data_IF_660469133288
#
_entry.id   IF_660469133288
#
_cell.length_a   1.000
_cell.length_b   1.000
_cell.length_c   1.000
_cell.angle_alpha   90.00
_cell.angle_beta   90.00
_cell.angle_gamma   90.00
#
_symmetry.space_group_name_H-M   'P 1'
#
loop_
_entity.id
_entity.type
_entity.pdbx_description
1 polymer ?
#
# COMPACT_ATOMS: atom_id res chain seq x y z
N UNK A 1 -17.52 5.47 9.10
CA UNK A 1 -17.95 5.83 7.67
C UNK A 1 -16.50 6.26 6.60
N UNK A 2 -16.48 6.16 6.03
CA UNK A 2 -15.41 6.78 5.21
C UNK A 2 -15.84 7.97 4.03
N UNK A 3 -15.42 9.46 4.05
CA UNK A 3 -15.82 10.41 3.13
C UNK A 3 -14.46 10.12 2.01
N UNK A 4 -15.41 10.27 0.65
CA UNK A 4 -14.49 11.04 -0.52
C UNK A 4 -14.51 12.38 -0.61
N UNK A 5 -13.15 12.58 -0.69
CA UNK A 5 -13.56 14.23 -0.92
C UNK A 5 -12.44 14.52 -2.37
N UNK A 6 -12.62 15.97 -2.81
CA UNK A 6 -11.98 16.18 -3.92
C UNK A 6 -10.95 16.64 -3.87
N UNK A 7 -9.14 16.48 -4.19
CA UNK A 7 -8.16 16.87 -3.70
C UNK A 7 -8.09 18.39 -3.43
N UNK A 8 -9.03 19.53 -4.28
CA UNK A 8 -8.86 20.63 -4.16
C UNK A 8 -9.98 20.58 -2.98
N UNK A 9 -10.81 20.32 -2.63
CA UNK A 9 -11.88 20.68 -1.50
C UNK A 9 -10.61 19.56 -0.13
N UNK A 10 -9.97 19.27 0.07
CA UNK A 10 -9.37 18.63 0.62
C UNK A 10 -9.09 19.01 1.89
N UNK A 11 -8.37 20.07 1.74
CA UNK A 11 -7.88 21.18 2.69
C UNK A 11 -8.94 22.11 3.40
N UNK A 12 -10.08 22.47 2.77
CA UNK A 12 -11.64 23.10 3.01
C UNK A 12 -12.23 22.31 4.30
N UNK A 13 -12.21 20.86 3.67
CA UNK A 13 -13.04 20.13 4.20
C UNK A 13 -12.30 19.40 5.63
N UNK A 14 -11.20 19.33 5.40
CA UNK A 14 -10.54 18.75 7.01
C UNK A 14 -10.56 20.02 7.70
N UNK A 15 -10.80 21.57 7.49
CA UNK A 15 -10.90 22.56 8.66
C UNK A 15 -12.06 22.63 8.95
N UNK A 16 -13.08 22.16 8.24
CA UNK A 16 -14.43 22.56 8.57
C UNK A 16 -14.64 21.35 9.55
N UNK A 17 -14.31 20.20 9.63
CA UNK A 17 -14.30 19.39 10.13
C UNK A 17 -14.09 19.70 11.48
N UNK A 18 -12.75 20.01 11.82
CA UNK A 18 -11.81 20.15 13.50
C UNK A 18 -12.97 21.46 13.33
N UNK A 19 -13.10 22.49 13.11
CA UNK A 19 -13.23 23.66 13.41
C UNK A 19 -14.82 24.08 13.89
N UNK A 20 -16.03 23.31 12.96
CA UNK A 20 -16.94 23.17 13.73
C UNK A 20 -17.48 22.46 15.19
N UNK A 21 -17.99 23.32 15.93
CA UNK A 21 -18.37 22.46 17.01
C UNK A 21 -19.23 21.22 16.85
N UNK A 22 -19.88 20.98 16.16
CA UNK A 22 -20.97 19.59 15.85
C UNK A 22 -19.91 18.18 15.44
N UNK A 23 -18.54 18.74 14.82
CA UNK A 23 -18.00 17.80 14.46
C UNK A 23 -16.95 17.45 15.07
N UNK A 24 -16.49 18.77 15.54
CA UNK A 24 -15.00 18.96 16.56
C UNK A 24 -14.10 17.84 16.18
N UNK A 25 -13.49 17.73 15.03
CA UNK A 25 -12.11 16.46 15.02
C UNK A 25 -11.35 17.28 15.09
N UNK A 26 -10.45 16.70 16.53
CA UNK A 26 -9.59 17.65 16.97
C UNK A 26 -8.48 16.83 16.78
N UNK A 27 -8.58 15.63 16.39
CA UNK A 27 -7.26 14.70 16.21
C UNK A 27 -7.37 14.11 15.40
N UNK A 28 -6.41 14.55 14.62
CA UNK A 28 -5.71 13.42 13.23
C UNK A 28 -4.65 12.20 14.13
N UNK A 29 -5.50 11.05 13.79
CA UNK A 29 -5.02 9.67 14.11
C UNK A 29 -3.83 9.39 13.04
N UNK A 30 -4.19 9.39 11.94
CA UNK A 30 -2.83 9.28 10.89
C UNK A 30 -3.45 9.49 9.72
N UNK A 31 -2.04 10.09 8.74
CA UNK A 31 -2.15 10.09 7.44
C UNK A 31 -1.62 9.23 6.49
N UNK A 32 -1.96 8.38 6.04
CA UNK A 32 -1.14 7.35 5.15
C UNK A 32 -1.42 7.35 3.52
N UNK A 33 -0.74 7.01 2.91
CA UNK A 33 -0.95 7.17 1.37
C UNK A 33 -1.33 5.85 0.79
N UNK A 34 -1.63 5.39 -0.30
CA UNK A 34 -2.59 4.31 -0.99
C UNK A 34 -2.11 4.11 -2.59
N UNK A 35 -1.40 2.50 -2.63
CA UNK A 35 -1.66 2.31 -4.17
C UNK A 35 -2.20 1.47 -4.20
N UNK A 36 -2.79 2.19 -5.45
CA UNK A 36 -4.71 0.73 -5.62
C UNK A 36 -3.97 0.59 -7.36
N UNK A 37 -2.70 0.71 -7.80
CA UNK A 37 -2.48 -0.18 -8.96
C UNK A 37 -2.54 -1.71 -9.73
N UNK A 38 -2.72 -2.37 -8.19
CA UNK A 38 -3.22 -4.07 -8.51
C UNK A 38 -4.08 -3.81 -7.67
N UNK A 39 -5.25 -3.17 -7.66
CA UNK A 39 -6.67 -3.15 -6.53
C UNK A 39 -7.30 -4.27 -7.43
N UNK A 40 -8.01 -4.86 -7.22
CA UNK A 40 -9.51 -5.88 -8.03
C UNK A 40 -8.52 -6.83 -9.20
N UNK A 41 -7.33 -6.52 -9.24
CA UNK A 41 -6.78 -7.07 -10.61
C UNK A 41 -5.92 -8.67 -10.09
N UNK A 42 -5.51 -8.49 -8.59
CA UNK A 42 -4.44 -9.49 -8.40
C UNK A 42 -5.22 -10.26 -6.95
N UNK A 43 -6.56 -10.15 -6.93
CA UNK A 43 -7.08 -11.07 -5.86
C UNK A 43 -7.34 -12.21 -6.28
N UNK A 44 -6.95 -13.14 -4.84
CA UNK A 44 -6.60 -14.03 -4.70
C UNK A 44 -8.26 -15.10 -5.23
N UNK A 45 -8.14 -15.49 -6.38
CA UNK A 45 -9.42 -16.84 -6.72
C UNK A 45 -9.19 -17.52 -5.36
N UNK A 46 -10.55 -17.53 -4.62
CA UNK A 46 -10.98 -18.52 -3.63
C UNK A 46 -11.62 -19.93 -3.90
N UNK A 47 -10.67 -20.50 -4.44
CA UNK A 47 -11.72 -21.92 -4.67
C UNK A 47 -12.16 -22.24 -3.11
N UNK A 48 -13.43 -22.84 -3.11
CA UNK A 48 -14.44 -23.53 -2.40
C UNK A 48 -13.20 -24.10 -0.99
N UNK A 49 -13.60 -23.37 0.59
CA UNK A 49 -12.87 -24.28 1.28
C UNK A 49 -13.35 -25.33 1.93
N UNK A 50 -12.10 -25.83 1.88
CA UNK A 50 -12.57 -27.57 1.94
C UNK A 50 -12.57 -27.75 3.58
N UNK A 51 -13.61 -28.33 3.79
CA UNK A 51 -14.12 -28.27 5.41
C UNK A 51 -12.89 -29.09 6.42
N UNK A 52 -11.78 -29.59 5.65
CA UNK A 52 -10.82 -30.38 6.27
C UNK A 52 -9.49 -29.82 6.58
N UNK A 53 -9.53 -28.63 7.06
CA UNK A 53 -8.23 -28.12 7.29
C UNK A 53 -7.90 -26.34 6.81
N UNK A 54 -6.45 -26.02 6.97
CA UNK A 54 -5.45 -24.84 7.07
C UNK A 54 -5.34 -24.34 5.31
N UNK A 55 -5.98 -25.34 4.41
CA UNK A 55 -5.67 -25.06 3.34
C UNK A 55 -6.87 -24.25 2.72
N UNK A 56 -6.42 -22.90 2.80
CA UNK A 56 -7.86 -21.62 2.35
C UNK A 56 -7.94 -22.17 0.59
N UNK A 57 -7.77 -22.81 -0.04
CA UNK A 57 -7.85 -23.02 -1.18
C UNK A 57 -7.97 -21.75 -2.13
N UNK A 58 -6.34 -21.17 -1.74
CA UNK A 58 -6.08 -19.62 -3.02
C UNK A 58 -5.26 -20.52 -3.92
N UNK A 59 -5.67 -20.27 -5.10
CA UNK A 59 -4.67 -20.55 -5.86
C UNK A 59 -4.00 -18.94 -6.16
N UNK A 60 -2.78 -18.96 -5.40
CA UNK A 60 -2.02 -17.33 -5.50
C UNK A 60 -1.99 -17.23 -7.70
N UNK A 61 -2.47 -16.64 -8.18
CA UNK A 61 -1.87 -15.54 -9.16
C UNK A 61 -1.64 -14.24 -8.97
N UNK A 62 -1.31 -14.53 -7.20
CA UNK A 62 -1.18 -12.69 -7.06
C UNK A 62 0.37 -12.21 -7.15
N UNK A 63 1.11 -11.44 -6.77
CA UNK A 63 2.22 -10.70 -7.14
C UNK A 63 3.53 -10.79 -6.29
N UNK A 64 3.23 -12.24 -5.27
CA UNK A 64 4.56 -12.71 -4.62
C UNK A 64 4.75 -14.15 -5.10
N UNK A 65 4.07 -14.50 -6.70
CA UNK A 65 3.99 -16.17 -7.01
C UNK A 65 4.44 -15.99 -8.31
N UNK A 66 4.94 -14.58 -8.89
CA UNK A 66 5.88 -14.55 -10.68
C UNK A 66 6.95 -14.08 -10.24
N UNK A 67 7.75 -13.75 -10.88
CA UNK A 67 8.97 -12.88 -11.62
C UNK A 67 8.59 -12.20 -11.38
N UNK A 68 9.17 -10.81 -11.16
CA UNK A 68 8.49 -9.30 -10.98
C UNK A 68 8.77 -9.14 -11.97
N UNK A 69 9.67 -9.44 -13.29
CA UNK A 69 9.13 -9.06 -14.56
C UNK A 69 8.06 -9.21 -15.49
N UNK A 70 7.56 -10.58 -14.79
CA UNK A 70 6.35 -11.48 -15.64
C UNK A 70 4.78 -10.79 -14.88
N UNK A 71 5.25 -9.77 -13.62
CA UNK A 71 3.92 -9.35 -12.86
C UNK A 71 2.64 -9.10 -14.36
N UNK A 72 1.95 -9.35 -13.38
CA UNK A 72 0.34 -8.74 -14.48
C UNK A 72 0.83 -6.60 -13.94
N UNK A 73 0.61 -5.86 -14.59
CA UNK A 73 0.37 -5.01 -15.38
C UNK A 73 -0.93 -5.00 -15.25
N UNK A 74 -1.85 -3.92 -14.48
CA UNK A 74 -3.70 -4.08 -14.00
C UNK A 74 -3.49 -3.10 -15.50
N UNK A 75 -4.49 -2.85 -16.45
CA UNK A 75 -4.88 -2.29 -17.04
C UNK A 75 -5.11 -0.46 -16.33
N UNK A 76 -5.40 -0.12 -17.10
CA UNK A 76 -5.21 1.64 -16.40
C UNK A 76 -6.51 1.92 -15.58
N UNK A 77 -5.76 1.98 -14.23
CA UNK A 77 -6.65 2.30 -13.06
C UNK A 77 -6.46 4.00 -13.23
N UNK A 78 -8.04 4.04 -13.20
CA UNK A 78 -8.49 5.88 -13.56
C UNK A 78 -8.06 6.58 -12.23
N UNK A 79 -7.77 5.79 -10.87
CA UNK A 79 -7.08 6.75 -10.12
C UNK A 79 -5.93 5.51 -8.94
N UNK A 80 -5.10 6.06 -9.18
CA UNK A 80 -3.87 4.76 -8.13
C UNK A 80 -3.75 5.38 -7.05
N UNK A 81 -3.42 6.43 -6.63
CA UNK A 81 -2.17 7.26 -5.59
C UNK A 81 -3.57 7.73 -4.73
N UNK A 82 -4.06 7.69 -3.77
CA UNK A 82 -4.87 8.17 -2.88
C UNK A 82 -4.15 8.74 -1.14
N UNK A 83 -4.78 9.66 -0.64
CA UNK A 83 -4.14 9.60 0.67
C UNK A 83 -5.63 9.44 1.21
N UNK A 84 -5.66 8.43 2.79
CA UNK A 84 -6.12 8.39 3.67
C UNK A 84 -6.42 9.33 5.08
N UNK A 85 -6.71 10.12 5.21
CA UNK A 85 -6.88 10.62 7.21
C UNK A 85 -7.84 10.35 7.73
N UNK A 86 -7.28 9.62 8.88
CA UNK A 86 -8.31 9.13 9.88
C UNK A 86 -8.08 10.02 10.93
N UNK A 87 -9.68 10.67 11.20
CA UNK A 87 -9.58 11.56 11.97
C UNK A 87 -10.70 10.90 13.68
N UNK A 88 -10.15 11.77 14.60
CA UNK A 88 -11.19 11.64 15.52
C UNK A 88 -11.26 12.30 16.40
N UNK A 89 -12.54 12.97 16.93
CA UNK A 89 -13.24 13.84 17.72
C UNK A 89 -13.46 13.23 19.26
N UNK A 90 -12.52 13.95 19.88
CA UNK A 90 -12.96 13.20 21.41
C UNK A 90 -14.32 13.95 22.27
N UNK A 91 -14.89 15.17 21.84
CA UNK A 91 -16.22 15.21 22.13
C UNK A 91 -17.12 14.34 22.40
N UNK A 92 -17.13 14.35 21.01
CA UNK A 92 -18.33 13.33 20.71
C UNK A 92 -17.93 11.86 20.57
N UNK A 93 -16.42 11.42 20.62
CA UNK A 93 -15.84 9.87 20.67
C UNK A 93 -16.30 9.37 18.90
N UNK A 94 -16.41 10.04 18.45
CA UNK A 94 -16.47 9.84 17.00
C UNK A 94 -15.60 9.23 16.36
N UNK A 95 -15.42 8.65 14.85
CA UNK A 95 -14.21 8.19 14.08
C UNK A 95 -15.11 8.76 12.88
N UNK A 96 -13.91 9.25 11.94
CA UNK A 96 -14.15 9.36 10.40
C UNK A 96 -12.93 8.94 10.00
N UNK A 97 -13.13 8.48 8.55
CA UNK A 97 -11.64 8.47 7.15
C UNK A 97 -12.35 9.36 6.14
N UNK A 98 -11.16 10.30 5.78
CA UNK A 98 -11.14 11.01 4.81
C UNK A 98 -10.48 10.32 3.73
N UNK A 99 -10.77 10.18 2.70
CA UNK A 99 -9.68 9.70 1.41
C UNK A 99 -10.23 10.62 -0.19
N UNK A 100 -9.17 11.21 -0.09
CA UNK A 100 -9.13 12.04 -1.77
C UNK A 100 -8.16 11.41 -2.60
N UNK A 101 -8.56 10.86 -3.56
CA UNK A 101 -7.02 10.37 -5.22
C UNK A 101 -6.76 11.50 -5.52
N UNK A 102 -5.23 11.61 -5.71
CA UNK A 102 -4.54 12.28 -6.65
C UNK A 102 -4.93 12.67 -7.80
N UNK A 103 -4.67 13.67 -8.14
CA UNK A 103 -5.39 14.53 -9.72
C UNK A 103 -4.23 13.81 -10.94
N UNK A 104 -3.06 13.55 -10.47
CA UNK A 104 -1.78 12.87 -11.37
C UNK A 104 -1.60 11.63 -11.23
N UNK A 105 -1.49 10.75 -11.50
CA UNK A 105 -0.64 9.36 -11.18
C UNK A 105 0.85 9.59 -11.04
N UNK A 106 1.55 10.34 -12.71
CA UNK A 106 2.58 10.30 -12.50
C UNK A 106 3.32 11.21 -11.33
N UNK A 107 2.61 12.45 -10.99
CA UNK A 107 3.17 13.26 -10.21
C UNK A 107 2.01 13.49 -9.05
N UNK A 108 1.55 12.58 -8.16
CA UNK A 108 1.18 12.54 -7.15
C UNK A 108 1.06 13.63 -6.42
N UNK A 109 0.21 14.48 -6.21
CA UNK A 109 0.40 15.53 -5.02
C UNK A 109 -1.24 15.76 -4.59
N UNK A 110 -1.03 16.60 -2.89
CA UNK A 110 -2.09 16.79 -1.89
C UNK A 110 -1.84 18.43 -1.08
N UNK A 111 -2.83 18.99 -1.05
CA UNK A 111 -2.81 19.65 0.18
C UNK A 111 -2.10 19.06 1.28
N UNK A 112 -1.17 19.69 1.87
CA UNK A 112 -0.86 19.35 3.28
C UNK A 112 -1.75 19.76 4.10
N UNK A 113 -2.00 18.79 5.51
CA UNK A 113 -2.90 19.15 6.85
C UNK A 113 -1.93 19.74 7.61
N UNK A 114 -0.51 20.16 7.84
CA UNK A 114 0.24 20.25 8.92
C UNK A 114 -0.59 21.52 9.56
N UNK A 115 -0.83 22.55 8.49
CA UNK A 115 -1.18 23.62 9.40
C UNK A 115 -3.06 23.35 10.25
N UNK A 116 -3.51 22.43 9.94
CA UNK A 116 -4.48 21.87 10.40
C UNK A 116 -4.62 21.14 11.05
N UNK A 117 -3.76 20.28 11.62
CA UNK A 117 -3.34 19.35 12.67
C UNK A 117 -1.25 18.95 12.38
N UNK A 118 -0.93 19.66 13.60
CA UNK A 118 0.82 19.43 13.51
C UNK A 118 0.87 18.21 13.46
N UNK A 119 0.74 17.44 14.01
CA UNK A 119 1.19 16.00 14.22
C UNK A 119 1.51 15.17 12.81
N UNK A 120 0.41 15.54 12.14
CA UNK A 120 0.29 15.24 10.26
C UNK A 120 1.58 15.29 9.79
N UNK A 121 2.87 16.52 10.35
CA UNK A 121 3.73 16.42 9.44
C UNK A 121 4.94 15.18 9.50
N UNK A 122 4.68 14.13 10.09
CA UNK A 122 5.61 13.11 10.03
C UNK A 122 4.87 11.96 9.24
N UNK A 123 3.56 11.88 9.34
CA UNK A 123 2.55 10.91 8.72
C UNK A 123 3.10 11.69 6.86
N UNK A 124 2.71 12.75 6.69
CA UNK A 124 3.07 12.71 5.10
C UNK A 124 4.19 12.91 4.71
N UNK A 125 5.05 13.13 5.79
CA UNK A 125 6.64 12.76 5.17
C UNK A 125 7.02 11.19 5.30
N UNK A 126 6.38 10.26 5.60
CA UNK A 126 6.14 8.46 5.47
C UNK A 126 5.48 8.16 4.44
N UNK A 127 4.38 9.14 3.88
CA UNK A 127 3.46 9.06 2.68
C UNK A 127 4.40 9.29 1.22
N UNK A 128 5.16 10.48 1.46
CA UNK A 128 5.80 10.94 0.63
C UNK A 128 7.12 10.26 0.45
N UNK A 129 7.69 9.47 1.72
CA UNK A 129 8.69 8.66 1.53
C UNK A 129 8.45 7.42 0.69
N UNK A 130 7.04 7.18 1.13
CA UNK A 130 7.15 5.60 0.69
C UNK A 130 6.25 5.04 -0.10
N UNK A 131 5.40 6.51 -1.05
CA UNK A 131 5.08 6.25 -2.36
C UNK A 131 5.45 7.30 -3.31
N UNK A 132 5.61 8.31 -2.61
CA UNK A 132 6.53 9.32 -3.09
C UNK A 132 5.20 10.77 -3.77
N UNK A 133 3.85 10.52 -3.04
CA UNK A 133 3.24 12.32 -2.84
C UNK A 133 3.61 12.84 -2.40
N UNK A 134 3.72 14.42 -3.07
CA UNK A 134 3.94 15.31 -2.51
C UNK A 134 2.99 16.25 -1.64
N UNK A 135 3.39 16.57 -0.66
CA UNK A 135 2.30 17.57 0.13
C UNK A 135 2.65 18.75 0.00
N UNK A 136 1.76 20.11 -0.76
CA UNK A 136 1.37 21.10 -0.92
C UNK A 136 1.49 21.74 0.48
N UNK A 137 2.62 22.88 0.25
CA UNK A 137 2.70 23.45 1.60
C UNK A 137 3.61 23.05 2.53
N UNK A 138 4.05 21.93 2.63
CA UNK A 138 4.68 20.95 3.73
C UNK A 138 5.71 21.90 3.98
N UNK A 139 5.85 22.47 5.32
CA UNK A 139 7.24 23.08 5.21
C UNK A 139 8.42 22.41 5.54
N UNK A 140 8.26 21.11 6.00
CA UNK A 140 10.21 20.21 5.51
C UNK A 140 9.67 19.03 5.06
N UNK A 141 9.22 18.74 3.71
CA UNK A 141 9.01 17.26 3.06
C UNK A 141 10.29 16.50 2.64
N UNK A 142 10.81 15.89 3.30
CA UNK A 142 12.00 14.84 2.96
C UNK A 142 12.06 13.83 3.80
N UNK A 143 12.77 12.43 3.14
CA UNK A 143 12.43 11.55 3.39
C UNK A 143 12.62 10.98 5.08
N UNK A 144 11.49 9.72 5.87
CA UNK A 144 11.99 9.67 7.04
C UNK A 144 12.33 8.29 7.56
N UNK A 145 12.14 7.38 6.83
CA UNK A 145 12.19 5.65 6.80
C UNK A 145 13.25 5.29 6.19
N UNK A 146 13.09 5.66 4.73
CA UNK A 146 14.48 4.96 4.50
C UNK A 146 15.87 5.54 4.38
N UNK A 147 16.82 5.18 3.51
CA UNK A 147 17.99 5.22 4.18
C UNK A 147 18.00 6.58 2.85
N UNK A 148 19.17 7.38 3.17
CA UNK A 148 19.69 8.85 2.22
C UNK A 148 19.87 8.24 0.98
N UNK A 149 20.88 7.26 0.55
CA UNK A 149 20.98 6.71 -0.59
C UNK A 149 19.98 5.97 -1.41
N UNK A 150 18.22 5.89 -0.86
CA UNK A 150 17.89 4.54 -1.38
C UNK A 150 16.57 5.44 -2.30
N UNK A 151 16.72 4.57 -3.44
CA UNK A 151 16.15 4.92 -4.97
C UNK A 151 14.82 4.49 -5.36
N UNK A 152 13.81 5.57 -5.45
CA UNK A 152 12.23 5.01 -5.20
C UNK A 152 11.55 4.77 -4.12
N UNK A 153 10.41 4.25 -4.30
CA UNK A 153 9.36 4.89 -2.97
C UNK A 153 8.78 2.91 -2.95
N UNK A 154 8.95 2.73 -1.78
CA UNK A 154 9.21 1.22 -1.62
C UNK A 154 8.07 0.25 -0.63
N UNK A 155 6.48 1.26 -0.86
CA UNK A 155 5.65 1.14 -0.90
C UNK A 155 4.70 0.53 -2.34
N UNK A 156 5.08 1.46 -3.33
CA UNK A 156 4.68 1.26 -4.42
C UNK A 156 4.52 0.03 -5.26
N UNK A 157 3.35 -0.44 -5.64
CA UNK A 157 3.02 -1.38 -5.99
C UNK A 157 3.99 -2.23 -7.08
N UNK A 158 4.46 -1.56 -7.92
CA UNK A 158 5.48 -1.68 -8.99
C UNK A 158 7.11 -1.64 -8.74
N UNK A 159 7.10 -1.47 -6.77
CA UNK A 159 8.28 -1.77 -6.44
C UNK A 159 8.74 -3.33 -5.86
N UNK A 160 9.55 -3.65 -6.31
CA UNK A 160 10.12 -5.42 -5.69
C UNK A 160 10.15 -5.27 -4.53
N UNK A 161 9.69 -6.53 -3.66
CA UNK A 161 9.40 -6.60 -2.29
C UNK A 161 10.48 -7.13 -1.88
N UNK A 162 11.72 -7.19 -2.53
CA UNK A 162 13.03 -7.47 -2.02
C UNK A 162 14.18 -6.68 -2.39
N UNK A 163 13.51 -5.39 -2.59
CA UNK A 163 14.20 -4.09 -3.33
C UNK A 163 15.37 -4.68 -4.24
N UNK A 164 16.32 -3.81 -5.00
CA UNK A 164 17.10 -3.49 -5.97
C UNK A 164 18.44 -3.24 -5.61
N UNK A 165 19.05 -3.16 -4.18
CA UNK A 165 19.81 -3.41 -3.69
C UNK A 165 19.90 -3.55 -2.14
N UNK A 166 20.90 -4.65 -1.99
CA UNK A 166 21.59 -4.77 -0.57
C UNK A 166 22.55 -3.68 -0.13
N UNK A 167 22.83 -4.01 1.67
CA UNK A 167 23.49 -3.48 1.92
C UNK A 167 24.47 -4.11 2.78
N UNK A 168 25.77 -4.64 2.87
CA UNK A 168 26.54 -5.52 3.31
C UNK A 168 28.00 -4.57 3.87
N UNK A 169 28.39 -4.76 5.28
CA UNK A 169 29.38 -4.62 5.52
C UNK A 169 31.13 -5.37 5.15
N UNK A 170 31.57 -4.72 4.07
CA UNK A 170 32.96 -5.67 3.90
C UNK A 170 34.46 -4.96 4.89
N UNK A 171 34.25 -6.23 5.19
CA UNK A 171 35.60 -6.26 6.49
C UNK A 171 36.94 -5.80 6.18
N UNK A 172 37.20 -6.06 4.68
CA UNK A 172 38.70 -5.78 4.12
C UNK A 172 38.76 -4.42 3.57
N UNK A 173 37.63 -3.64 3.07
CA UNK A 173 37.31 -2.42 3.26
C UNK A 173 37.34 -1.39 4.33
N UNK A 174 36.59 -1.74 5.20
CA UNK A 174 36.37 -1.63 6.78
C UNK A 174 35.35 -0.34 6.41
N UNK A 175 33.98 -1.12 5.43
CA UNK A 175 32.96 -0.09 4.84
C UNK A 175 31.57 -0.87 4.59
N UNK A 176 31.14 -0.17 5.00
CA UNK A 176 29.54 -0.49 3.92
C UNK A 176 29.18 0.04 2.76
N UNK A 177 29.15 -1.50 1.70
CA UNK A 177 29.10 -1.54 0.44
C UNK A 177 27.25 -1.64 -0.07
N UNK A 178 27.50 -1.12 -0.98
CA UNK A 178 26.02 -1.59 -1.95
C UNK A 178 26.27 -2.42 -3.19
N UNK A 179 25.52 -3.43 -3.11
CA UNK A 179 25.42 -4.32 -4.27
C UNK A 179 24.28 -5.18 -4.52
N UNK A 180 23.85 -5.90 -5.95
CA UNK A 180 22.40 -6.20 -6.32
C UNK A 180 22.31 -7.11 -5.52
N UNK A 181 21.33 -7.07 -5.53
CA UNK A 181 19.84 -8.20 -4.05
C UNK A 181 20.61 -9.66 -4.36
N UNK A 182 20.66 -9.92 -3.46
CA UNK A 182 21.24 -11.46 -3.75
C UNK A 182 19.59 -12.78 -3.35
N UNK A 183 18.85 -11.89 -2.28
CA UNK A 183 17.90 -12.47 -1.53
C UNK A 183 17.04 -13.30 -2.26
N UNK A 184 16.88 -14.35 -2.35
CA UNK A 184 16.11 -14.97 -2.32
C UNK A 184 14.42 -15.07 -1.92
N UNK A 185 12.96 -14.56 -2.62
CA UNK A 185 11.74 -14.75 -2.19
C UNK A 185 11.70 -16.24 -1.65
N UNK A 186 11.32 -15.78 -0.25
CA UNK A 186 10.73 -16.93 1.10
C UNK A 186 9.05 -16.91 1.05
N UNK A 187 8.52 -17.87 0.77
CA UNK A 187 7.08 -18.00 1.23
C UNK A 187 7.04 -18.59 2.67
N UNK A 188 6.35 -17.67 3.20
CA UNK A 188 6.15 -17.49 4.25
C UNK A 188 4.71 -18.45 5.33
N UNK A 189 4.41 -19.19 4.29
CA UNK A 189 3.54 -20.57 4.33
C UNK A 189 3.66 -21.29 3.33
N UNK A 190 4.20 -22.31 2.97
CA UNK A 190 4.42 -23.30 1.89
C UNK A 190 3.34 -23.60 1.99
N UNK A 191 2.73 -23.98 0.39
CA UNK A 191 1.57 -24.68 0.43
C UNK A 191 2.03 -25.85 0.11
N UNK A 192 1.58 -27.00 1.23
CA UNK A 192 1.87 -27.94 0.85
C UNK A 192 0.66 -28.63 -0.23
N UNK A 193 0.95 -29.08 -1.56
CA UNK A 193 -0.09 -29.60 -2.12
C UNK A 193 -0.14 -31.48 -1.82
N UNK A 194 -1.29 -31.19 -1.04
CA UNK A 194 -1.37 -32.89 -0.61
C UNK A 194 -2.15 -33.96 -1.86
N UNK A 195 -1.47 -34.29 -2.46
CA UNK A 195 -2.30 -35.74 -3.33
C UNK A 195 -3.27 -35.94 -2.75
N UNK A 196 -4.46 -35.51 -3.04
CA UNK A 196 -6.11 -36.27 -2.43
C UNK A 196 -6.66 -36.32 -3.47
N UNK A 197 -7.13 -37.33 -3.57
CA UNK A 197 -7.85 -37.88 -4.62
C UNK A 197 -9.06 -37.02 -4.91
N UNK A 198 -9.76 -36.30 -3.31
CA UNK A 198 -10.70 -35.22 -4.39
C UNK A 198 -10.62 -34.10 -4.50
N UNK A 199 -9.16 -34.00 -4.74
CA UNK A 199 -8.49 -32.50 -5.56
C UNK A 199 -8.40 -33.16 -7.41
N UNK A 200 -8.04 -34.65 -7.09
CA UNK A 200 -8.14 -35.03 -8.44
C UNK A 200 -9.51 -34.94 -9.23
N UNK A 201 -9.97 -35.04 -8.71
CA UNK A 201 -11.38 -35.19 -9.45
C UNK A 201 -11.91 -33.66 -9.76
N UNK A 202 -11.67 -32.92 -8.63
CA UNK A 202 -12.23 -31.71 -9.51
C UNK A 202 -11.14 -30.94 -10.09
N UNK A 203 -9.78 -31.39 -10.57
CA UNK A 203 -9.16 -30.92 -10.87
C UNK A 203 -9.54 -31.56 -12.49
N UNK A 204 -9.61 -32.75 -13.09
CA UNK A 204 -9.93 -33.24 -13.82
C UNK A 204 -11.01 -33.21 -14.26
N UNK A 205 -12.32 -32.55 -13.64
CA UNK A 205 -13.51 -31.73 -14.52
C UNK A 205 -13.03 -30.76 -15.18
N UNK A 206 -12.25 -29.71 -14.40
CA UNK A 206 -11.32 -28.82 -14.84
C UNK A 206 -11.46 -28.56 -16.20
N UNK A 207 -9.94 -29.59 -16.61
CA UNK A 207 -9.30 -29.38 -17.73
C UNK A 207 -10.10 -30.34 -18.83
N UNK A 208 -11.37 -31.23 -18.22
CA UNK A 208 -12.76 -31.52 -19.22
C UNK A 208 -13.67 -30.47 -19.85
N UNK A 209 -13.93 -29.48 -19.01
CA UNK A 209 -14.82 -28.13 -19.01
C UNK A 209 -13.53 -27.03 -20.00
N UNK A 210 -12.84 -27.31 -20.00
CA UNK A 210 -11.90 -26.07 -20.64
C UNK A 210 -11.60 -26.38 -22.48
N UNK A 211 -11.88 -27.46 -23.04
CA UNK A 211 -12.25 -27.97 -24.57
C UNK A 211 -13.91 -27.53 -25.21
#
# INVERSE_FOLDING_TARGET
>A
TTIEVLPENWLAVARFLRDEAEFAFDQCMDVCGVDYLSYGSVEWDTTDVSSQGFSRGVEGKGAGRFNWSERPRPGHVAKRFAVVAHLMSLAHNQRVRLRAFCADDDLPSMPSLVDVWTGVNWFEREAFDLYGILFEGHPDLRRILTDYGFVGHAFRKDFPLIGNVEVRYDPEKRRVVYEPVSIEPRVLVPRTIRDDSRYEQARAEREAGTK
#
